data_IF_405660294576
#
_entry.id   IF_405660294576
#
_cell.length_a   1.000
_cell.length_b   1.000
_cell.length_c   1.000
_cell.angle_alpha   90.00
_cell.angle_beta   90.00
_cell.angle_gamma   90.00
#
_symmetry.space_group_name_H-M   'P 1'
#
loop_
_entity.id
_entity.type
_entity.pdbx_description
1 polymer ?
#
# COMPACT_ATOMS: atom_id res chain seq x y z
N UNK A 1 4.49 -38.39 -28.50
CA UNK A 1 5.43 -38.24 -27.40
C UNK A 1 5.27 -36.74 -26.59
N UNK A 2 5.46 -37.16 -25.12
CA UNK A 2 4.88 -36.11 -24.34
C UNK A 2 6.23 -35.07 -24.39
N UNK A 3 5.56 -34.24 -24.67
CA UNK A 3 6.52 -32.52 -24.57
C UNK A 3 7.53 -32.36 -23.52
N UNK A 4 6.88 -32.76 -22.01
CA UNK A 4 7.77 -32.94 -20.66
C UNK A 4 8.94 -34.16 -20.56
N UNK A 5 8.50 -35.03 -21.57
CA UNK A 5 9.36 -36.38 -21.97
C UNK A 5 10.65 -35.47 -22.65
N UNK A 6 10.46 -34.82 -23.68
CA UNK A 6 11.32 -34.59 -24.97
C UNK A 6 12.32 -33.18 -24.18
N UNK A 7 11.39 -32.70 -23.66
CA UNK A 7 12.35 -31.24 -22.82
C UNK A 7 13.51 -32.08 -22.16
N UNK A 8 13.19 -33.12 -20.83
CA UNK A 8 14.03 -33.85 -19.86
C UNK A 8 15.04 -34.22 -21.15
N UNK A 9 14.81 -34.99 -22.29
CA UNK A 9 15.74 -35.40 -23.21
C UNK A 9 17.05 -34.66 -23.60
N UNK A 10 15.92 -33.26 -24.07
CA UNK A 10 16.98 -32.03 -24.62
C UNK A 10 17.89 -31.39 -23.37
N UNK A 11 17.39 -31.50 -21.85
CA UNK A 11 18.35 -31.00 -20.72
C UNK A 11 19.28 -31.94 -20.69
N UNK A 12 18.72 -33.18 -20.70
CA UNK A 12 20.07 -34.64 -20.43
C UNK A 12 20.68 -34.52 -21.22
N UNK A 13 20.49 -34.04 -22.35
CA UNK A 13 21.99 -33.90 -23.94
C UNK A 13 22.60 -33.30 -23.87
N UNK A 14 21.98 -31.76 -23.26
CA UNK A 14 22.84 -29.97 -22.97
C UNK A 14 23.93 -30.62 -21.85
N UNK A 15 23.58 -31.34 -20.68
CA UNK A 15 24.59 -31.62 -19.93
C UNK A 15 25.74 -32.42 -20.23
N UNK A 16 25.32 -33.47 -21.16
CA UNK A 16 26.20 -34.65 -21.96
C UNK A 16 27.23 -33.58 -22.74
N UNK A 17 26.62 -32.64 -23.39
CA UNK A 17 27.23 -32.05 -24.55
C UNK A 17 28.52 -30.82 -23.64
N UNK A 18 28.13 -30.38 -22.59
CA UNK A 18 28.56 -29.57 -21.39
C UNK A 18 29.62 -30.53 -21.00
N UNK A 19 29.75 -31.82 -20.20
CA UNK A 19 30.93 -32.30 -20.27
C UNK A 19 31.41 -33.00 -21.09
N UNK A 20 31.13 -33.12 -22.14
CA UNK A 20 32.20 -33.15 -23.56
C UNK A 20 33.01 -32.32 -23.55
N UNK A 21 32.84 -30.54 -23.81
CA UNK A 21 33.18 -29.42 -23.91
C UNK A 21 34.10 -29.51 -22.80
N UNK A 22 33.93 -30.19 -21.85
CA UNK A 22 35.27 -30.31 -20.83
C UNK A 22 36.57 -31.03 -21.20
N UNK A 23 36.12 -31.70 -22.21
CA UNK A 23 37.73 -32.89 -22.43
C UNK A 23 38.23 -31.92 -23.35
N UNK A 24 39.76 -32.55 -23.31
CA UNK A 24 40.81 -31.85 -24.19
C UNK A 24 40.89 -32.98 -25.31
N UNK A 25 40.96 -31.89 -26.67
CA UNK A 25 40.23 -32.00 -28.21
C UNK A 25 38.69 -32.45 -28.21
N UNK A 26 38.13 -31.97 -27.67
CA UNK A 26 36.92 -31.64 -28.04
C UNK A 26 36.29 -30.91 -29.48
N UNK A 27 35.69 -31.29 -30.18
CA UNK A 27 34.62 -30.62 -31.09
C UNK A 27 34.11 -29.38 -30.93
N UNK A 28 34.33 -28.31 -30.43
CA UNK A 28 33.58 -26.99 -29.98
C UNK A 28 32.51 -26.69 -30.85
N UNK A 29 32.76 -26.82 -32.45
CA UNK A 29 31.85 -26.32 -33.01
C UNK A 29 30.91 -27.20 -33.74
N UNK A 30 31.37 -28.04 -33.37
CA UNK A 30 29.67 -29.57 -33.73
C UNK A 30 28.89 -29.29 -32.24
N UNK A 31 30.04 -29.41 -31.47
CA UNK A 31 29.04 -28.88 -29.73
C UNK A 31 28.44 -27.63 -30.08
N UNK A 32 28.67 -26.68 -30.21
CA UNK A 32 27.76 -25.14 -30.24
C UNK A 32 26.74 -25.35 -31.32
N UNK A 33 27.14 -26.08 -32.64
CA UNK A 33 25.77 -26.33 -33.79
C UNK A 33 24.59 -26.82 -32.78
N UNK A 34 25.21 -28.50 -32.59
CA UNK A 34 24.11 -28.92 -31.84
C UNK A 34 23.58 -28.52 -30.40
N UNK A 35 24.10 -27.44 -29.62
CA UNK A 35 23.59 -27.00 -28.72
C UNK A 35 22.67 -25.93 -29.35
N UNK A 36 23.04 -25.13 -30.10
CA UNK A 36 21.75 -24.19 -30.91
C UNK A 36 20.52 -24.60 -31.16
N UNK A 37 20.43 -26.03 -32.06
CA UNK A 37 19.51 -26.22 -32.71
C UNK A 37 18.57 -27.31 -31.38
N UNK A 38 19.52 -27.92 -30.65
CA UNK A 38 18.62 -28.47 -28.95
C UNK A 38 17.65 -27.09 -28.08
N UNK A 39 18.37 -25.67 -28.10
CA UNK A 39 18.20 -24.73 -27.75
C UNK A 39 16.79 -23.89 -28.22
N UNK A 40 17.02 -24.07 -30.13
CA UNK A 40 15.60 -24.04 -30.68
C UNK A 40 14.96 -25.00 -30.65
N UNK A 41 14.76 -25.96 -30.68
CA UNK A 41 13.49 -27.12 -30.35
C UNK A 41 13.29 -26.81 -29.02
N UNK A 42 13.96 -26.83 -27.64
CA UNK A 42 13.50 -25.89 -26.53
C UNK A 42 12.25 -24.81 -26.37
N UNK A 43 12.80 -23.89 -27.27
CA UNK A 43 12.14 -22.85 -27.37
C UNK A 43 10.44 -23.33 -28.27
N UNK A 44 10.69 -23.65 -29.01
CA UNK A 44 9.38 -24.19 -29.74
C UNK A 44 8.34 -25.08 -28.64
N UNK A 45 9.53 -26.01 -28.55
CA UNK A 45 8.32 -26.78 -27.41
C UNK A 45 7.53 -26.07 -26.22
N UNK A 46 8.33 -24.95 -25.55
CA UNK A 46 8.03 -24.00 -24.86
C UNK A 46 6.57 -23.27 -25.66
N UNK A 47 6.63 -22.71 -26.48
CA UNK A 47 6.03 -21.88 -26.97
C UNK A 47 4.62 -22.83 -27.12
N UNK A 48 4.63 -24.15 -27.56
CA UNK A 48 3.53 -25.26 -27.88
C UNK A 48 3.26 -25.75 -26.92
N UNK A 49 3.77 -25.81 -25.64
CA UNK A 49 2.95 -25.32 -24.51
C UNK A 49 2.54 -24.81 -23.82
N UNK A 50 2.86 -23.41 -24.23
CA UNK A 50 2.10 -21.79 -24.02
C UNK A 50 1.01 -22.19 -24.67
N UNK A 51 0.99 -22.36 -25.74
CA UNK A 51 0.26 -22.05 -26.97
C UNK A 51 -1.03 -23.01 -26.17
N UNK A 52 -0.86 -24.39 -25.65
CA UNK A 52 -1.53 -25.27 -25.25
C UNK A 52 -2.10 -25.05 -23.52
N UNK A 53 -1.58 -24.19 -22.98
CA UNK A 53 -2.04 -23.65 -22.08
C UNK A 53 -3.05 -22.52 -22.32
N UNK A 54 -2.98 -21.44 -23.11
CA UNK A 54 -3.64 -20.45 -23.62
C UNK A 54 -5.30 -20.94 -24.01
N UNK A 55 -4.90 -22.18 -25.17
CA UNK A 55 -5.75 -22.64 -25.72
C UNK A 55 -7.00 -22.97 -24.45
N UNK A 56 -5.98 -23.94 -23.60
CA UNK A 56 -6.99 -24.59 -22.80
C UNK A 56 -7.54 -23.21 -21.58
N UNK A 57 -6.48 -22.52 -21.30
CA UNK A 57 -7.48 -21.32 -20.70
C UNK A 57 -8.24 -20.71 -20.88
N UNK A 58 -8.55 -20.46 -22.67
CA UNK A 58 -9.82 -20.16 -23.48
C UNK A 58 -10.94 -20.99 -23.61
N UNK A 59 -10.32 -22.17 -23.35
CA UNK A 59 -11.43 -23.96 -23.57
C UNK A 59 -12.38 -24.04 -22.01
N UNK A 60 -11.72 -23.58 -21.05
CA UNK A 60 -11.75 -23.54 -19.74
C UNK A 60 -13.12 -22.08 -19.51
N UNK A 61 -12.74 -21.13 -20.28
CA UNK A 61 -13.44 -20.28 -20.04
C UNK A 61 -14.60 -19.99 -20.96
N UNK A 62 -14.84 -20.56 -21.80
CA UNK A 62 -15.22 -20.90 -23.30
C UNK A 62 -16.33 -21.98 -23.19
N UNK A 63 -16.08 -23.07 -22.55
CA UNK A 63 -16.75 -24.48 -22.18
C UNK A 63 -17.57 -24.87 -20.96
N UNK A 64 -18.38 -24.85 -20.73
CA UNK A 64 -18.90 -25.21 -19.72
C UNK A 64 -18.88 -26.60 -19.05
N UNK A 65 -17.70 -26.28 -18.18
CA UNK A 65 -18.66 -27.61 -17.26
C UNK A 65 -18.67 -26.58 -15.71
N UNK A 66 -19.74 -26.45 -15.59
CA UNK A 66 -20.51 -25.64 -14.20
C UNK A 66 -20.20 -26.32 -13.05
N UNK A 67 -18.28 -26.54 -12.59
CA UNK A 67 -18.07 -26.74 -11.25
C UNK A 67 -18.14 -25.56 -10.76
N UNK A 68 -19.17 -24.66 -10.57
CA UNK A 68 -19.71 -23.86 -9.89
C UNK A 68 -18.94 -23.63 -8.45
N UNK A 69 -17.50 -23.77 -8.33
CA UNK A 69 -16.76 -23.18 -7.36
C UNK A 69 -16.80 -21.43 -7.18
N UNK A 70 -17.75 -20.87 -7.06
CA UNK A 70 -17.96 -19.73 -6.62
C UNK A 70 -17.36 -19.64 -5.32
N UNK A 71 -15.86 -19.68 -5.59
CA UNK A 71 -14.94 -18.81 -4.37
C UNK A 71 -15.59 -17.17 -4.71
N UNK A 72 -16.13 -16.86 -3.53
CA UNK A 72 -16.99 -15.70 -3.49
C UNK A 72 -15.31 -14.98 -3.85
N UNK A 73 -15.34 -14.35 -4.53
CA UNK A 73 -14.16 -13.19 -4.54
C UNK A 73 -14.81 -12.46 -3.60
N UNK A 74 -14.57 -12.06 -2.58
CA UNK A 74 -14.89 -10.94 -1.57
C UNK A 74 -14.83 -10.02 -2.55
N UNK A 75 -16.24 -9.54 -2.46
CA UNK A 75 -16.32 -7.75 -2.98
C UNK A 75 -15.65 -7.20 -1.86
N UNK A 76 -14.54 -7.18 -1.59
CA UNK A 76 -14.03 -6.36 -0.24
C UNK A 76 -14.30 -5.02 -1.15
N UNK A 77 -15.48 -4.57 -0.55
CA UNK A 77 -15.48 -2.91 -0.50
C UNK A 77 -14.86 -2.23 0.21
N UNK A 78 -14.20 -1.64 -0.42
CA UNK A 78 -13.19 -0.50 0.09
C UNK A 78 -13.60 1.06 0.33
N UNK A 79 -13.65 1.27 1.59
CA UNK A 79 -14.54 2.46 2.02
C UNK A 79 -13.41 3.63 2.37
N UNK A 80 -13.58 4.80 2.40
CA UNK A 80 -12.51 6.03 3.03
C UNK A 80 -12.07 5.69 4.65
N UNK A 81 -12.81 4.52 5.03
CA UNK A 81 -11.66 3.87 6.24
C UNK A 81 -11.00 3.17 6.43
N UNK A 82 -10.96 2.26 5.64
CA UNK A 82 -10.46 1.40 5.29
C UNK A 82 -8.82 1.03 5.55
N UNK A 83 -8.13 0.09 6.19
CA UNK A 83 -6.90 0.31 5.83
C UNK A 83 -5.98 0.21 4.53
N UNK A 84 -6.51 -0.22 3.70
CA UNK A 84 -6.30 -0.21 2.37
C UNK A 84 -5.79 0.76 1.56
N UNK A 85 -7.27 1.97 1.89
CA UNK A 85 -7.33 3.32 1.60
C UNK A 85 -5.74 4.29 2.00
N UNK A 86 -5.75 3.96 3.49
CA UNK A 86 -4.63 4.49 4.14
C UNK A 86 -3.63 4.55 3.67
N UNK A 87 -3.15 3.01 3.05
CA UNK A 87 -1.99 2.66 2.74
C UNK A 87 -2.29 2.88 1.37
N UNK A 88 -2.66 3.23 0.78
CA UNK A 88 -2.82 3.73 -0.63
C UNK A 88 -2.07 5.07 -0.54
N UNK A 89 -2.94 5.71 0.49
CA UNK A 89 -2.65 7.30 0.32
C UNK A 89 -1.26 7.31 0.78
N UNK A 90 -0.81 6.95 1.45
CA UNK A 90 0.80 7.00 1.98
C UNK A 90 1.85 6.19 0.94
N UNK A 91 1.41 4.98 0.03
CA UNK A 91 2.22 4.62 -1.14
C UNK A 91 2.20 5.73 -1.96
N UNK A 92 1.17 6.66 -2.27
CA UNK A 92 1.17 7.66 -3.04
C UNK A 92 2.04 9.06 -2.70
N UNK A 93 1.49 9.23 -1.36
CA UNK A 93 2.64 10.28 -0.64
C UNK A 93 4.25 10.22 -0.52
N UNK A 94 4.92 8.43 -0.74
CA UNK A 94 6.19 8.41 -0.89
C UNK A 94 6.41 8.66 -2.05
N UNK A 95 5.46 8.17 -3.38
CA UNK A 95 5.99 7.87 -4.67
C UNK A 95 6.38 6.31 -4.95
N UNK A 96 5.96 5.47 -3.70
CA UNK A 96 6.05 4.13 -4.10
C UNK A 96 4.58 3.12 -4.97
N UNK A 97 4.80 1.91 -5.68
CA UNK A 97 4.09 2.03 -6.37
C UNK A 97 2.63 1.21 -5.17
N UNK A 98 1.62 1.09 -5.85
CA UNK A 98 0.42 0.63 -5.04
C UNK A 98 0.16 -0.56 -5.45
N UNK A 99 -0.08 -1.67 -4.15
CA UNK A 99 -1.22 -2.86 -4.65
C UNK A 99 -2.29 -2.54 -5.44
N UNK A 100 -2.45 -4.12 -6.24
CA UNK A 100 -3.84 -4.45 -6.80
C UNK A 100 -4.61 -3.90 -5.72
N UNK A 101 -4.95 -4.31 -4.48
CA UNK A 101 -5.65 -3.62 -3.59
C UNK A 101 -5.87 -2.30 -2.97
N UNK A 102 -4.56 -1.38 -2.57
CA UNK A 102 -4.68 -0.01 -2.65
C UNK A 102 -4.86 0.66 -3.84
N UNK A 103 -4.73 0.08 -4.96
CA UNK A 103 -5.37 0.64 -6.45
C UNK A 103 -6.67 1.09 -6.41
N UNK A 104 -7.45 -0.43 -6.01
CA UNK A 104 -8.96 -0.51 -6.00
C UNK A 104 -9.52 0.24 -4.74
N UNK A 105 -8.85 0.41 -3.86
CA UNK A 105 -9.33 1.27 -2.90
C UNK A 105 -8.61 2.78 -2.77
N UNK A 106 -8.73 3.16 -4.16
CA UNK A 106 -7.74 4.42 -4.04
C UNK A 106 -8.63 4.98 -4.78
N UNK A 107 -9.94 6.01 -3.78
CA UNK A 107 -10.52 7.52 -3.92
C UNK A 107 -10.48 8.58 -3.38
N UNK A 108 -9.06 8.81 -3.36
CA UNK A 108 -8.58 10.51 -2.56
C UNK A 108 -7.80 11.03 -4.56
N UNK A 109 -8.95 11.68 -4.90
CA UNK A 109 -8.65 12.90 -5.64
C UNK A 109 -9.67 13.87 -5.54
N UNK A 110 -8.90 14.97 -5.84
CA UNK A 110 -9.58 16.23 -5.44
C UNK A 110 -11.00 16.55 -6.05
N UNK A 111 -11.73 15.53 -6.10
CA UNK A 111 -13.31 15.42 -7.23
C UNK A 111 -13.83 14.44 -5.92
N UNK A 112 -13.45 13.54 -5.30
CA UNK A 112 -14.16 12.96 -4.56
C UNK A 112 -13.69 13.19 -2.94
N UNK A 113 -12.60 13.81 -2.39
CA UNK A 113 -12.34 14.25 -1.07
C UNK A 113 -11.52 15.31 -1.18
N UNK A 114 -12.73 16.28 -0.01
CA UNK A 114 -12.87 17.80 0.20
C UNK A 114 -11.46 17.54 1.66
N UNK A 115 -10.90 16.84 2.09
CA UNK A 115 -10.15 16.36 3.09
C UNK A 115 -9.25 16.22 2.38
N UNK A 116 -7.60 16.95 2.97
CA UNK A 116 -6.20 16.76 2.29
C UNK A 116 -5.91 15.53 2.75
N UNK A 117 -5.58 15.21 4.11
CA UNK A 117 -5.49 14.09 4.53
C UNK A 117 -6.71 13.03 5.14
N UNK A 118 -6.75 11.98 4.79
CA UNK A 118 -7.62 11.12 4.98
C UNK A 118 -7.87 10.77 7.09
N UNK A 119 -9.18 11.10 7.66
CA UNK A 119 -9.74 11.32 8.53
C UNK A 119 -9.07 10.23 10.00
N UNK A 120 -8.91 8.88 9.20
CA UNK A 120 -8.37 8.28 10.30
C UNK A 120 -6.79 8.02 10.50
N UNK A 121 -6.24 8.82 9.78
CA UNK A 121 -4.77 8.53 9.64
C UNK A 121 -4.77 10.46 10.76
N UNK A 122 -5.77 11.33 10.40
CA UNK A 122 -5.62 12.29 11.35
C UNK A 122 -5.91 12.14 12.88
N UNK A 123 -6.67 10.83 12.96
CA UNK A 123 -7.22 10.50 14.30
C UNK A 123 -6.13 9.66 15.15
N UNK A 124 -5.78 8.99 14.27
CA UNK A 124 -4.42 8.16 14.88
C UNK A 124 -3.06 8.83 15.55
N UNK A 125 -3.08 9.92 14.62
CA UNK A 125 -1.64 11.20 14.83
C UNK A 125 -2.31 11.86 16.48
N UNK A 126 -3.59 11.99 16.42
CA UNK A 126 -3.99 12.45 17.70
C UNK A 126 -4.16 11.56 18.96
N UNK A 127 -4.06 10.43 18.86
CA UNK A 127 -3.57 9.41 19.82
C UNK A 127 -2.86 9.13 19.97
N UNK A 128 -1.57 9.07 19.22
CA UNK A 128 -0.58 8.80 19.45
C UNK A 128 0.03 10.13 20.14
N UNK A 129 -0.47 11.09 20.04
CA UNK A 129 -0.31 12.75 20.76
C UNK A 129 -0.65 12.38 21.75
N UNK A 130 -1.67 11.69 22.19
CA UNK A 130 -1.69 11.94 23.99
C UNK A 130 -1.46 10.53 24.29
N UNK A 131 -1.53 9.47 23.76
CA UNK A 131 -0.68 8.88 24.49
C UNK A 131 0.74 9.02 25.21
N UNK A 132 1.72 9.61 24.03
CA UNK A 132 3.18 10.04 24.21
C UNK A 132 3.50 11.58 25.49
N UNK A 133 2.07 12.04 25.62
CA UNK A 133 2.34 13.33 26.28
C UNK A 133 0.92 13.58 27.14
N UNK A 134 1.08 12.77 28.53
CA UNK A 134 0.29 13.09 29.68
C UNK A 134 0.05 14.74 29.62
N UNK A 135 0.66 15.87 29.45
CA UNK A 135 0.21 16.98 29.58
C UNK A 135 -1.06 17.51 28.72
N UNK A 136 -1.05 16.72 27.84
CA UNK A 136 -2.60 16.85 26.82
C UNK A 136 -3.81 16.69 27.50
N UNK A 137 -3.95 15.88 28.82
CA UNK A 137 -4.78 15.34 29.52
C UNK A 137 -5.43 16.90 30.48
N UNK A 138 -3.85 17.56 30.64
CA UNK A 138 -4.24 18.57 31.52
C UNK A 138 -4.61 20.05 31.18
N UNK A 139 -4.60 20.04 29.65
CA UNK A 139 -5.08 21.15 28.81
C UNK A 139 -5.96 21.03 28.50
N UNK A 140 -6.50 22.04 28.84
CA UNK A 140 -8.24 22.47 27.68
C UNK A 140 -7.24 23.07 25.74
N UNK A 141 -7.95 22.22 24.90
CA UNK A 141 -7.59 22.44 23.70
C UNK A 141 -8.97 22.62 23.00
N UNK A 142 -8.51 24.01 22.15
CA UNK A 142 -9.65 24.72 21.20
C UNK A 142 -9.09 24.32 20.09
N UNK A 143 -9.95 23.75 18.91
CA UNK A 143 -9.32 23.12 17.69
C UNK A 143 -10.11 24.50 16.65
N UNK A 144 -10.06 25.48 16.82
CA UNK A 144 -11.08 26.73 16.11
C UNK A 144 -10.51 26.82 14.48
N UNK A 145 -9.36 26.44 14.24
CA UNK A 145 -8.83 27.27 12.88
C UNK A 145 -8.30 28.38 13.08
N UNK A 146 -8.40 29.29 14.11
CA UNK A 146 -7.77 30.66 14.17
C UNK A 146 -7.76 30.55 15.55
N UNK A 147 -6.80 31.88 15.47
CA UNK A 147 -5.50 32.30 16.65
C UNK A 147 -6.33 32.38 17.69
N UNK A 148 -6.32 32.12 18.91
CA UNK A 148 -7.05 32.41 20.35
C UNK A 148 -6.28 33.41 20.83
N UNK A 149 -6.67 34.68 20.98
CA UNK A 149 -6.18 35.65 21.93
C UNK A 149 -6.40 35.75 23.20
N UNK A 150 -5.91 35.27 24.12
CA UNK A 150 -6.21 35.14 25.89
C UNK A 150 -5.95 36.70 26.25
N UNK A 151 -6.65 37.58 26.35
CA UNK A 151 -6.45 38.81 27.22
C UNK A 151 -5.88 38.43 29.13
N UNK A 152 -4.96 38.59 29.11
CA UNK A 152 -4.23 38.02 30.57
C UNK A 152 -4.42 39.66 31.12
N UNK A 153 -5.47 39.61 32.17
CA UNK A 153 -5.16 41.04 33.15
C UNK A 153 -4.58 40.83 33.90
N UNK A 154 -3.22 41.59 34.06
CA UNK A 154 -1.72 41.53 34.83
C UNK A 154 -2.53 42.38 36.33
N UNK A 155 -3.61 43.07 36.17
CA UNK A 155 -3.29 44.14 37.40
C UNK A 155 -4.78 44.64 37.20
N UNK A 156 -5.79 44.53 38.47
CA UNK A 156 -6.92 45.50 39.37
C UNK A 156 -6.46 46.82 39.08
N UNK A 157 -7.24 47.54 38.17
CA UNK A 157 -7.23 49.06 38.32
C UNK A 157 -8.36 49.65 39.24
N UNK A 158 -9.12 48.95 39.82
CA UNK A 158 -10.37 49.58 40.69
C UNK A 158 -10.69 48.21 41.32
N UNK A 159 -11.25 48.37 42.68
CA UNK A 159 -12.28 47.17 43.29
C UNK A 159 -10.42 46.47 44.45
N UNK A 160 -9.24 46.77 44.61
CA UNK A 160 -8.09 46.41 45.70
C UNK A 160 -9.14 46.54 46.26
N UNK A 161 -9.04 46.05 47.34
CA UNK A 161 -9.53 45.67 48.78
C UNK A 161 -8.97 47.06 49.61
N UNK A 162 -10.06 48.08 49.22
CA UNK A 162 -9.43 49.57 49.84
C UNK A 162 -10.39 49.73 51.13
N UNK A 163 -9.91 50.05 52.30
CA UNK A 163 -10.24 50.16 53.42
C UNK A 163 -11.34 51.55 53.44
N UNK A 164 -12.58 51.36 53.15
CA UNK A 164 -13.45 52.25 53.35
C UNK A 164 -13.76 52.73 54.91
N UNK A 165 -14.38 53.91 54.83
CA UNK A 165 -14.94 54.22 56.04
C UNK A 165 -16.09 53.56 56.14
N UNK A 166 -16.88 53.41 57.26
CA UNK A 166 -18.67 52.94 57.98
C UNK A 166 -18.98 54.45 57.17
N UNK A 167 -20.14 53.13 56.06
CA UNK A 167 -21.26 54.46 55.46
C UNK A 167 -20.54 54.73 54.34
N UNK A 168 -19.24 54.39 53.90
CA UNK A 168 -19.05 55.20 52.85
C UNK A 168 -19.32 53.91 51.79
N UNK A 169 -19.79 54.45 50.17
CA UNK A 169 -19.80 52.97 49.16
C UNK A 169 -18.50 52.44 48.48
N UNK A 170 -17.86 51.41 48.35
CA UNK A 170 -16.87 50.81 47.60
C UNK A 170 -16.95 51.26 46.22
N UNK A 171 -15.60 51.63 45.53
CA UNK A 171 -15.44 51.80 44.31
C UNK A 171 -16.45 50.54 43.68
N UNK A 172 -16.75 50.73 42.46
CA UNK A 172 -17.10 49.11 41.76
C UNK A 172 -15.86 48.89 40.79
N UNK A 173 -16.24 47.61 41.16
CA UNK A 173 -14.60 46.40 39.91
C UNK A 173 -14.40 47.30 38.85
N UNK A 174 -13.47 47.57 38.18
CA UNK A 174 -13.20 47.40 37.13
C UNK A 174 -11.99 46.76 36.61
N UNK A 175 -12.25 45.80 35.29
CA UNK A 175 -11.58 44.49 34.69
C UNK A 175 -10.75 45.27 33.75
#
# INVERSE_FOLDING_TARGET
>A
MNLLSRLKEIEARCSAIRAESEQEGADLEALASEAKDLQEERTDIIKEMERRNTLNSVMNDGGANVIKDFVPTEERTYTAASPEYREAFFANLLGREMTKEQRAAWVHTTTNTAAVVPTETVNAIWDLISEQHSIIDDVTIYRSGTVMEVIKHTEIAQGKAKKVAENAANEDEKN
#
